data_IF_362875072152
#
_entry.id   IF_362875072152
#
_cell.length_a   1.000
_cell.length_b   1.000
_cell.length_c   1.000
_cell.angle_alpha   90.00
_cell.angle_beta   90.00
_cell.angle_gamma   90.00
#
_symmetry.space_group_name_H-M   'P 1'
#
loop_
_entity.id
_entity.type
_entity.pdbx_description
1 polymer ?
#
# COMPACT_ATOMS: atom_id res chain seq x y z
N UNK A 1 2.47 6.48 -8.32
CA UNK A 1 1.30 6.43 -7.26
C UNK A 1 1.82 6.12 -5.64
N UNK A 2 2.13 4.41 -5.71
CA UNK A 2 3.15 4.37 -4.51
C UNK A 2 4.39 4.85 -3.91
N UNK A 3 5.23 5.48 -4.33
CA UNK A 3 6.02 6.33 -4.43
C UNK A 3 5.25 7.69 -3.49
N UNK A 4 4.09 8.20 -4.13
CA UNK A 4 3.41 9.23 -3.53
C UNK A 4 2.85 9.30 -1.91
N UNK A 5 2.50 7.98 -1.80
CA UNK A 5 1.89 7.35 -0.98
C UNK A 5 3.00 7.20 0.23
N UNK A 6 3.93 6.67 0.31
CA UNK A 6 5.35 6.51 1.03
C UNK A 6 5.78 8.07 1.06
N UNK A 7 6.16 8.85 0.66
CA UNK A 7 6.51 10.28 1.04
C UNK A 7 5.22 10.71 1.82
N UNK A 8 3.64 10.68 1.58
CA UNK A 8 2.40 11.16 2.18
C UNK A 8 2.51 10.49 3.58
N UNK A 9 2.70 9.40 3.85
CA UNK A 9 3.32 8.47 4.97
C UNK A 9 4.23 9.16 6.23
N UNK A 10 5.19 9.22 5.52
CA UNK A 10 6.32 9.42 6.19
C UNK A 10 6.49 11.10 6.81
N UNK A 11 5.91 12.24 6.19
CA UNK A 11 5.33 13.63 6.49
C UNK A 11 4.67 13.54 7.42
N UNK A 12 3.39 12.17 7.52
CA UNK A 12 2.67 12.29 8.49
C UNK A 12 3.69 11.17 9.97
N UNK A 13 4.74 11.13 9.87
CA UNK A 13 5.32 10.45 11.04
C UNK A 13 4.87 9.04 11.36
N UNK A 14 5.07 8.09 10.11
CA UNK A 14 4.75 6.46 9.75
C UNK A 14 6.02 6.07 9.77
N UNK A 15 6.03 4.84 10.44
CA UNK A 15 7.33 4.20 10.31
C UNK A 15 7.20 3.15 8.90
N UNK A 16 5.74 2.75 8.77
CA UNK A 16 5.11 2.18 7.52
C UNK A 16 4.62 2.57 6.64
N UNK A 17 4.30 2.02 5.62
CA UNK A 17 2.95 1.46 4.80
C UNK A 17 2.72 0.16 4.48
N UNK A 18 1.61 0.16 4.28
CA UNK A 18 0.58 -1.21 4.15
C UNK A 18 -0.19 -1.46 2.62
N UNK A 19 -0.22 -2.34 2.53
CA UNK A 19 -1.06 -2.41 1.23
C UNK A 19 -1.37 -4.13 1.29
N UNK A 20 -3.08 -3.67 0.51
CA UNK A 20 -3.21 -5.18 -0.04
C UNK A 20 -3.41 -5.38 -1.18
N UNK A 21 -3.04 -6.77 -1.48
CA UNK A 21 -3.15 -7.46 -3.41
C UNK A 21 -3.79 -7.92 -3.33
N UNK A 22 -4.84 -8.00 -4.45
CA UNK A 22 -5.84 -9.31 -4.54
C UNK A 22 -4.93 -10.73 -4.85
N UNK A 23 -5.32 -11.67 -4.32
CA UNK A 23 -5.37 -12.89 -4.49
C UNK A 23 -5.04 -13.49 -6.15
N UNK A 24 -5.79 -12.92 -7.14
CA UNK A 24 -5.95 -13.05 -8.72
C UNK A 24 -4.75 -12.10 -9.07
N UNK A 25 -3.85 -11.52 -8.58
CA UNK A 25 -2.94 -10.93 -9.24
C UNK A 25 -1.56 -10.85 -8.87
N UNK A 26 -1.11 -11.96 -9.37
CA UNK A 26 0.27 -12.50 -9.01
C UNK A 26 1.37 -11.20 -9.87
N UNK A 27 1.14 -10.95 -10.41
CA UNK A 27 1.78 -9.91 -11.71
C UNK A 27 1.83 -8.24 -10.04
N UNK A 28 0.89 -7.97 -9.88
CA UNK A 28 1.18 -6.48 -8.71
C UNK A 28 1.70 -7.52 -7.36
N UNK A 29 1.50 -8.30 -7.04
CA UNK A 29 2.63 -8.94 -6.01
C UNK A 29 4.08 -8.97 -6.20
N UNK A 30 4.40 -9.35 -6.95
CA UNK A 30 5.76 -9.76 -8.00
C UNK A 30 6.19 -8.55 -7.73
N UNK A 31 5.23 -7.44 -7.97
CA UNK A 31 5.76 -5.72 -8.43
C UNK A 31 6.34 -4.74 -6.80
N UNK A 32 5.12 -5.19 -6.10
CA UNK A 32 5.27 -4.87 -4.86
C UNK A 32 6.65 -5.54 -4.20
N UNK A 33 7.07 -6.64 -4.18
CA UNK A 33 8.58 -7.71 -3.77
C UNK A 33 9.27 -6.56 -4.39
N UNK A 34 9.21 -6.57 -5.74
CA UNK A 34 10.64 -5.88 -6.15
C UNK A 34 10.83 -4.43 -5.62
N UNK A 35 10.01 -4.02 -5.16
CA UNK A 35 9.84 -2.50 -4.47
C UNK A 35 10.05 -2.29 -3.14
N UNK A 36 10.58 -3.55 -2.78
CA UNK A 36 11.07 -3.77 -1.20
C UNK A 36 9.80 -3.88 0.10
N UNK A 37 8.75 -4.13 -0.86
CA UNK A 37 7.18 -4.62 0.26
C UNK A 37 7.40 -6.45 0.65
N UNK A 38 7.58 -6.14 2.01
CA UNK A 38 7.31 -7.73 2.38
C UNK A 38 6.32 -8.67 2.53
N UNK A 39 5.60 -9.41 2.51
CA UNK A 39 4.52 -10.29 2.68
C UNK A 39 4.22 -10.21 4.36
N UNK A 40 2.89 -9.64 4.82
CA UNK A 40 3.04 -9.69 6.67
C UNK A 40 1.96 -10.66 6.82
N UNK A 41 1.08 -11.01 5.95
CA UNK A 41 -0.21 -11.80 5.74
C UNK A 41 -0.43 -12.39 4.24
N UNK A 42 -0.38 -13.89 4.25
CA UNK A 42 -0.29 -14.28 3.31
C UNK A 42 -1.87 -14.65 2.67
N UNK A 43 -2.67 -14.46 3.07
CA UNK A 43 -4.04 -14.35 2.88
C UNK A 43 -4.45 -14.10 4.13
N UNK A 44 -5.70 -12.65 3.59
CA UNK A 44 -6.82 -12.32 4.37
C UNK A 44 -7.97 -11.70 3.43
N UNK A 45 -9.16 -11.79 4.19
CA UNK A 45 -10.21 -10.82 3.45
C UNK A 45 -10.12 -9.99 3.74
N UNK A 46 -9.85 -8.60 2.92
CA UNK A 46 -10.47 -7.62 3.11
C UNK A 46 -11.53 -6.77 2.97
N UNK A 47 -12.54 -5.89 3.59
CA UNK A 47 -13.76 -5.65 3.29
C UNK A 47 -13.66 -4.05 2.94
N UNK A 48 -13.97 -3.62 1.39
CA UNK A 48 -14.30 -2.47 1.16
C UNK A 48 -15.92 -2.31 1.24
N UNK A 49 -16.16 -1.16 1.47
CA UNK A 49 -17.91 -0.92 1.35
C UNK A 49 -17.60 0.31 0.18
N UNK A 50 -18.70 0.47 -0.70
CA UNK A 50 -19.34 1.81 -1.64
C UNK A 50 -20.47 1.81 -1.61
N UNK A 51 -20.85 3.02 -2.24
CA UNK A 51 -22.91 3.47 -1.59
C UNK A 51 -23.20 3.21 -3.45
N UNK A 52 -24.26 2.73 -3.89
CA UNK A 52 -24.15 2.07 -5.28
C UNK A 52 -25.35 3.33 -5.86
N UNK A 53 -25.40 3.27 -6.79
CA UNK A 53 -26.33 4.46 -7.66
C UNK A 53 -28.26 4.72 -6.90
N UNK A 54 -28.37 3.60 -6.23
CA UNK A 54 -29.63 3.98 -5.37
C UNK A 54 -29.05 4.31 -4.14
N UNK A 55 -27.99 5.08 -3.42
CA UNK A 55 -27.86 5.14 -2.11
C UNK A 55 -27.52 4.16 -1.06
N UNK A 56 -27.47 3.03 -1.72
CA UNK A 56 -27.51 1.46 -0.73
C UNK A 56 -25.75 1.48 -0.44
N UNK A 57 -25.40 1.90 0.98
CA UNK A 57 -23.98 0.75 1.12
C UNK A 57 -23.77 -0.52 0.77
N UNK A 58 -23.09 -0.88 -0.30
CA UNK A 58 -22.87 -2.25 -0.64
C UNK A 58 -21.45 -2.53 0.17
N UNK A 59 -20.86 -3.51 0.92
CA UNK A 59 -19.78 -4.00 1.42
C UNK A 59 -19.16 -5.67 0.11
N UNK A 60 -18.18 -5.44 -0.19
CA UNK A 60 -17.36 -6.68 -0.99
C UNK A 60 -16.46 -7.01 -0.29
N UNK A 61 -15.85 -8.12 -0.15
CA UNK A 61 -15.39 -8.93 0.65
C UNK A 61 -14.07 -9.15 -0.57
N UNK A 62 -12.64 -8.80 -0.48
CA UNK A 62 -12.12 -9.09 -1.33
C UNK A 62 -11.21 -10.14 -0.52
N UNK A 63 -10.35 -11.75 -1.28
CA UNK A 63 -9.24 -12.33 -1.03
C UNK A 63 -8.15 -11.51 -1.19
N UNK A 64 -7.12 -11.12 -0.23
CA UNK A 64 -5.55 -10.68 -0.48
C UNK A 64 -4.34 -11.14 0.35
N UNK A 65 -3.49 -10.58 -0.07
CA UNK A 65 -1.99 -10.77 0.52
C UNK A 65 -2.07 -9.32 0.94
N UNK A 66 -1.40 -9.03 2.45
CA UNK A 66 -1.56 -8.25 3.46
C UNK A 66 0.39 -7.94 2.79
N UNK A 67 0.96 -6.70 2.72
CA UNK A 67 2.34 -6.27 2.39
C UNK A 67 2.48 -5.19 2.98
N UNK A 68 3.79 -5.24 3.70
CA UNK A 68 4.10 -3.51 4.22
C UNK A 68 5.89 -3.17 4.33
N UNK A 69 5.88 -2.19 3.97
CA UNK A 69 7.65 -1.65 3.60
C UNK A 69 7.73 -0.23 5.05
N UNK A 70 8.79 -0.93 5.73
CA UNK A 70 9.25 0.43 6.28
C UNK A 70 9.35 1.34 5.40
N UNK A 71 9.02 2.93 5.72
CA UNK A 71 9.51 4.09 5.69
C UNK A 71 11.21 4.27 5.60
N UNK A 72 11.79 5.12 4.31
CA UNK A 72 12.86 5.60 5.12
C UNK A 72 12.84 7.06 6.09
N UNK A 73 14.01 6.64 6.73
CA UNK A 73 13.73 8.13 8.02
C UNK A 73 13.49 9.34 6.99
N UNK A 74 13.11 10.51 7.64
CA UNK A 74 12.96 11.70 7.09
C UNK A 74 14.33 12.47 6.57
N UNK A 75 14.90 11.93 6.81
CA UNK A 75 16.73 12.85 6.86
C UNK A 75 16.94 11.88 5.53
N UNK A 76 16.68 10.80 4.88
CA UNK A 76 16.66 10.05 3.70
C UNK A 76 15.85 10.32 2.80
N UNK A 77 14.49 10.74 3.21
CA UNK A 77 13.89 11.54 2.07
C UNK A 77 14.06 12.43 1.30
N UNK A 78 14.40 13.62 2.37
CA UNK A 78 14.99 15.16 1.78
C UNK A 78 16.52 14.84 0.51
N UNK A 79 16.99 13.93 1.34
CA UNK A 79 18.58 13.40 0.54
C UNK A 79 17.60 12.51 -1.03
N UNK A 80 16.64 11.96 -1.12
CA UNK A 80 16.54 11.41 -2.70
C UNK A 80 15.40 12.51 -3.20
N UNK A 81 15.01 13.10 -2.41
CA UNK A 81 14.23 14.49 -2.92
C UNK A 81 15.24 15.43 -3.82
N UNK A 82 16.10 15.85 -3.57
CA UNK A 82 17.05 16.93 -3.42
C UNK A 82 18.27 16.16 -4.76
N UNK A 83 17.90 14.70 -5.13
CA UNK A 83 19.02 13.98 -6.37
C UNK A 83 18.14 14.20 -7.42
N UNK A 84 16.77 14.41 -7.64
CA UNK A 84 15.98 14.23 -8.46
C UNK A 84 15.94 15.94 -9.42
N UNK A 85 16.36 17.11 -9.44
CA UNK A 85 16.70 18.34 -9.38
C UNK A 85 17.42 18.68 -10.38
#
# INVERSE_FOLDING_TARGET
MLRRAEIMAAERGRGAVGLGVADDNPDALRLCQRLGYTTRVGRCVDRWAWVDHSGVKREEPQPCAFLASPLPEEADLVRVLATAG
#
